data_IF_195267196627
#
_entry.id   IF_195267196627
#
_cell.length_a   1.000
_cell.length_b   1.000
_cell.length_c   1.000
_cell.angle_alpha   90.00
_cell.angle_beta   90.00
_cell.angle_gamma   90.00
#
_symmetry.space_group_name_H-M   'P 1'
#
loop_
_entity.id
_entity.type
_entity.pdbx_description
1 polymer ?
#
# COMPACT_ATOMS: atom_id res chain seq x y z
N UNK A 1 -3.93 -7.52 13.02
CA UNK A 1 -2.84 -6.22 12.64
C UNK A 1 -3.78 -5.14 13.25
N UNK A 2 -2.98 -4.25 13.83
CA UNK A 2 -3.42 -3.18 14.52
C UNK A 2 -3.75 -1.91 13.72
N UNK A 3 -4.60 -1.49 13.71
CA UNK A 3 -4.91 -0.15 13.37
C UNK A 3 -5.00 1.17 13.87
N UNK A 4 -4.59 2.04 13.95
CA UNK A 4 -4.55 3.53 13.87
C UNK A 4 -4.92 4.50 13.40
N UNK A 5 -5.30 5.72 13.96
CA UNK A 5 -5.77 6.88 13.20
C UNK A 5 -4.36 8.06 13.05
N UNK A 6 -4.29 8.08 11.89
CA UNK A 6 -2.82 8.57 11.27
C UNK A 6 -2.80 9.63 9.86
N UNK A 7 -2.41 10.63 10.04
CA UNK A 7 -1.91 11.73 9.32
C UNK A 7 -1.33 11.39 8.19
N UNK A 8 -1.88 11.72 6.95
CA UNK A 8 -1.64 11.65 5.85
C UNK A 8 -0.31 12.37 5.63
N UNK A 9 -0.27 13.77 5.77
CA UNK A 9 0.54 14.61 5.78
C UNK A 9 1.35 14.70 7.50
N UNK A 10 2.50 14.59 7.77
CA UNK A 10 2.62 14.46 9.19
C UNK A 10 2.61 15.69 10.45
N UNK A 11 1.78 15.59 11.38
CA UNK A 11 1.33 16.68 11.88
C UNK A 11 2.27 17.49 12.19
N UNK A 12 4.15 17.16 12.08
CA UNK A 12 5.19 17.87 12.47
C UNK A 12 5.23 19.48 11.24
N UNK A 13 4.54 18.79 10.09
CA UNK A 13 4.56 19.60 9.52
C UNK A 13 3.66 20.17 9.00
N UNK A 14 2.51 19.46 9.61
CA UNK A 14 1.28 20.33 8.66
C UNK A 14 0.15 20.85 10.14
N UNK A 15 0.60 21.20 10.98
CA UNK A 15 -0.07 21.66 12.08
C UNK A 15 -1.49 21.72 12.24
N UNK A 16 -2.09 23.04 11.37
CA UNK A 16 -3.05 23.89 11.03
C UNK A 16 -4.21 22.85 10.92
N UNK A 17 -3.53 21.40 10.20
CA UNK A 17 -4.72 21.09 9.21
C UNK A 17 -4.93 19.08 10.35
N UNK A 18 -4.21 19.45 11.22
CA UNK A 18 -4.17 18.12 11.89
C UNK A 18 -5.45 17.20 12.52
N UNK A 19 -6.23 18.31 12.41
CA UNK A 19 -8.00 17.66 12.54
C UNK A 19 -8.79 17.66 11.01
N UNK A 20 -8.09 17.89 9.90
CA UNK A 20 -8.57 18.35 8.60
C UNK A 20 -8.67 16.96 8.49
N UNK A 21 -10.06 16.07 8.22
CA UNK A 21 -10.81 14.70 7.86
C UNK A 21 -9.64 14.18 6.65
N UNK A 22 -9.35 15.57 5.70
CA UNK A 22 -8.91 14.93 4.38
C UNK A 22 -7.34 14.85 4.90
N UNK A 23 -7.00 15.23 6.08
CA UNK A 23 -5.22 14.76 6.17
C UNK A 23 -5.22 13.81 7.74
N UNK A 24 -6.90 12.95 7.91
CA UNK A 24 -6.73 12.21 8.66
C UNK A 24 -7.36 10.66 8.30
N UNK A 25 -6.63 9.11 8.32
CA UNK A 25 -6.87 8.27 7.71
C UNK A 25 -6.70 7.53 8.67
N UNK A 26 -7.13 6.08 8.34
CA UNK A 26 -7.10 4.68 9.16
C UNK A 26 -5.67 4.02 8.43
N UNK A 27 -4.50 3.40 9.32
CA UNK A 27 -3.86 2.97 8.44
C UNK A 27 -2.97 1.64 9.35
N UNK A 28 -2.42 1.36 9.18
CA UNK A 28 -1.83 -0.13 9.88
C UNK A 28 -0.57 0.55 10.38
N UNK A 29 0.07 0.11 11.55
CA UNK A 29 1.25 0.55 11.84
C UNK A 29 2.61 -0.03 11.07
N UNK A 30 2.77 -0.94 10.13
CA UNK A 30 3.43 -1.32 9.01
C UNK A 30 3.47 0.32 8.06
N UNK A 31 2.62 0.45 7.56
CA UNK A 31 2.54 1.66 6.53
C UNK A 31 2.61 3.02 7.33
N UNK A 32 2.09 3.26 8.20
CA UNK A 32 2.35 4.32 8.68
C UNK A 32 3.83 4.08 9.88
N UNK A 33 4.24 3.71 10.63
CA UNK A 33 5.55 3.69 11.33
C UNK A 33 6.73 2.93 10.73
N UNK A 34 6.55 2.37 9.62
CA UNK A 34 8.12 1.58 9.25
C UNK A 34 8.10 2.05 7.78
N UNK A 35 7.08 2.45 7.33
CA UNK A 35 6.92 2.33 5.46
C UNK A 35 7.22 4.30 5.74
N UNK A 36 6.27 5.14 6.06
CA UNK A 36 5.72 6.17 5.64
C UNK A 36 6.52 7.06 6.76
N UNK A 37 6.04 6.98 7.91
CA UNK A 37 7.02 7.92 8.93
C UNK A 37 6.54 9.69 8.75
N UNK A 38 7.49 10.24 8.47
CA UNK A 38 7.52 11.67 8.50
C UNK A 38 8.03 11.92 6.60
N UNK A 39 8.20 11.00 5.71
CA UNK A 39 8.06 10.68 4.67
C UNK A 39 7.40 11.84 4.33
N UNK A 40 8.42 12.99 3.10
CA UNK A 40 6.59 13.73 1.89
C UNK A 40 7.19 13.26 0.98
N UNK A 41 8.14 12.43 0.26
CA UNK A 41 8.57 11.90 -1.46
C UNK A 41 7.10 11.76 -2.25
N UNK A 42 6.07 11.07 -1.20
CA UNK A 42 5.37 10.95 -2.03
C UNK A 42 3.74 12.58 -2.71
N UNK A 43 4.82 13.56 -2.26
CA UNK A 43 4.05 14.21 -2.85
C UNK A 43 4.57 15.16 -3.88
N UNK A 44 3.90 15.33 -5.11
CA UNK A 44 3.84 16.01 -6.57
C UNK A 44 5.25 17.28 -6.34
N UNK A 45 4.97 17.54 -5.25
CA UNK A 45 5.26 19.25 -5.02
C UNK A 45 5.86 19.21 -3.79
N UNK A 46 7.00 19.89 -3.18
CA UNK A 46 6.92 20.19 -2.21
C UNK A 46 5.86 21.22 -1.09
N UNK A 47 5.70 20.30 0.32
CA UNK A 47 5.12 20.79 1.25
C UNK A 47 4.85 22.26 1.39
N UNK A 48 5.79 23.24 1.44
CA UNK A 48 5.84 24.53 0.88
C UNK A 48 5.19 25.46 -0.18
N UNK A 49 5.43 24.68 -1.10
CA UNK A 49 4.84 24.64 -2.33
C UNK A 49 3.17 24.27 -2.79
N UNK A 50 2.56 23.63 -1.70
CA UNK A 50 1.00 23.31 -1.92
C UNK A 50 0.27 24.54 -1.86
N UNK A 51 -1.10 24.68 -2.98
CA UNK A 51 -1.67 25.98 -2.97
C UNK A 51 -2.63 25.79 -1.88
N UNK A 52 -3.41 26.72 -2.13
CA UNK A 52 -4.58 27.08 -0.88
C UNK A 52 -5.36 25.60 -0.63
N UNK A 53 -5.95 24.94 -1.99
CA UNK A 53 -6.43 23.87 -2.33
C UNK A 53 -5.75 22.93 -2.40
N UNK A 54 -4.48 22.61 -1.32
CA UNK A 54 -3.73 21.07 -0.82
C UNK A 54 -4.61 19.84 -1.48
N UNK A 55 -5.68 20.25 -0.87
CA UNK A 55 -6.36 18.23 -0.90
C UNK A 55 -6.94 18.28 -1.84
N UNK A 56 -6.42 18.09 -2.93
CA UNK A 56 -6.42 17.68 -4.15
C UNK A 56 -5.29 16.27 -4.44
N UNK A 57 -6.20 15.14 -4.93
CA UNK A 57 -5.70 14.05 -5.47
C UNK A 57 -4.08 14.22 -6.12
N UNK A 58 -4.28 14.88 -6.97
CA UNK A 58 -3.36 15.15 -8.45
C UNK A 58 -1.99 15.78 -7.73
N UNK A 59 -1.95 15.87 -6.30
CA UNK A 59 -0.61 16.56 -5.45
C UNK A 59 0.30 15.02 -4.77
N UNK A 60 -1.21 14.21 -4.64
CA UNK A 60 -0.55 12.70 -4.02
C UNK A 60 0.09 11.44 -5.02
N UNK A 61 1.07 11.23 -4.60
CA UNK A 61 1.56 10.17 -5.86
C UNK A 61 0.79 8.81 -5.84
N UNK A 62 0.73 7.97 -4.46
CA UNK A 62 0.04 7.17 -4.15
C UNK A 62 -1.28 7.84 -3.98
N UNK A 63 -2.23 6.22 -3.76
CA UNK A 63 -4.09 6.41 -3.79
C UNK A 63 -4.47 7.11 -2.62
N UNK A 64 -4.49 8.16 -2.11
CA UNK A 64 -5.29 8.66 -1.40
C UNK A 64 -6.31 8.52 -0.67
N UNK A 65 -6.07 7.98 0.77
CA UNK A 65 -7.43 7.06 1.16
C UNK A 65 -8.86 8.14 0.99
N UNK A 66 -8.48 9.63 1.20
CA UNK A 66 -9.98 10.29 1.38
C UNK A 66 -10.58 10.72 0.11
N UNK A 67 -9.15 10.85 -1.00
CA UNK A 67 -9.58 11.55 -1.85
C UNK A 67 -9.40 10.81 -3.41
N UNK A 68 -9.25 9.68 -3.44
CA UNK A 68 -9.11 8.47 -4.50
C UNK A 68 -9.58 7.65 -4.22
N UNK A 69 -10.72 7.01 -5.57
CA UNK A 69 -11.42 5.65 -5.62
C UNK A 69 -10.00 4.51 -5.36
N UNK A 70 -10.10 3.87 -4.97
CA UNK A 70 -9.20 2.64 -4.83
C UNK A 70 -9.36 1.77 -5.98
N UNK A 71 -10.34 0.81 -5.75
CA UNK A 71 -11.23 0.01 -7.31
C UNK A 71 -10.85 0.85 -8.36
N UNK A 72 -10.25 2.20 -8.79
CA UNK A 72 -9.84 2.37 -9.95
C UNK A 72 -8.28 2.40 -10.52
N UNK A 73 -7.76 1.80 -9.31
CA UNK A 73 -6.20 1.99 -8.93
C UNK A 73 -5.21 0.63 -8.61
N UNK A 74 -5.66 -0.34 -7.56
CA UNK A 74 -5.53 -1.24 -7.02
C UNK A 74 -7.26 -2.11 -6.87
N UNK A 75 -6.83 -3.50 -7.66
CA UNK A 75 -7.95 -4.36 -6.68
C UNK A 75 -7.14 -5.83 -6.21
N UNK A 76 -7.80 -5.67 -4.64
CA UNK A 76 -7.50 -6.58 -3.73
C UNK A 76 -8.02 -8.13 -3.74
N UNK A 77 -7.58 -9.39 -4.61
CA UNK A 77 -7.78 -10.21 -4.48
C UNK A 77 -7.09 -11.15 -3.30
N UNK A 78 -8.15 -12.21 -2.44
CA UNK A 78 -7.80 -12.48 -1.45
C UNK A 78 -9.00 -13.87 -1.66
N UNK A 79 -8.04 -15.09 -1.55
CA UNK A 79 -8.23 -16.58 -1.72
C UNK A 79 -7.98 -17.37 -0.36
N UNK A 80 -9.08 -17.93 0.42
CA UNK A 80 -8.59 -18.52 1.68
C UNK A 80 -9.25 -19.97 1.71
N UNK A 81 -8.21 -20.76 1.68
CA UNK A 81 -8.90 -22.41 2.17
C UNK A 81 -8.49 -22.98 3.45
N UNK A 82 -9.33 -22.69 4.34
CA UNK A 82 -9.02 -23.64 5.38
C UNK A 82 -7.91 -22.44 6.37
N UNK A 83 -6.96 -22.91 6.70
CA UNK A 83 -5.54 -21.95 7.44
C UNK A 83 -4.63 -20.95 6.05
N UNK A 84 -5.18 -21.23 4.63
CA UNK A 84 -4.39 -20.64 3.95
C UNK A 84 -5.32 -19.84 3.28
N UNK A 85 -3.97 -18.66 3.16
CA UNK A 85 -4.34 -17.27 2.83
C UNK A 85 -3.80 -16.97 1.65
N UNK A 86 -4.17 -16.34 0.42
CA UNK A 86 -3.52 -15.62 -0.59
C UNK A 86 -3.85 -14.29 -0.54
N UNK A 87 -2.97 -13.62 -0.89
CA UNK A 87 -3.32 -11.99 -1.08
C UNK A 87 -2.32 -11.86 -2.79
N UNK A 88 -3.36 -11.02 -3.34
CA UNK A 88 -2.62 -10.57 -4.56
C UNK A 88 -3.32 -9.18 -4.83
N UNK A 89 -1.91 -8.49 -4.96
CA UNK A 89 -2.75 -6.83 -5.27
C UNK A 89 -2.64 -6.31 -6.71
N UNK A 90 -3.37 -6.09 -7.52
CA UNK A 90 -3.81 -5.75 -8.93
C UNK A 90 -3.45 -4.44 -9.30
N UNK A 91 -2.31 -3.95 -9.78
CA UNK A 91 -2.84 -2.52 -10.59
C UNK A 91 -3.96 -2.25 -12.07
N UNK A 92 -4.80 -1.71 -11.42
CA UNK A 92 -5.97 -1.45 -12.09
C UNK A 92 -5.21 -0.45 -13.44
N UNK A 93 -5.92 -0.59 -14.90
CA UNK A 93 -6.09 0.44 -15.77
C UNK A 93 -4.99 1.60 -16.58
N UNK A 94 -3.17 0.89 -15.83
CA UNK A 94 -1.98 1.17 -15.59
C UNK A 94 -1.75 2.44 -15.08
N UNK A 95 -2.67 2.43 -13.99
CA UNK A 95 -2.98 3.76 -12.65
C UNK A 95 -1.43 3.99 -12.65
N UNK A 96 -0.85 5.06 -12.77
CA UNK A 96 0.12 5.29 -12.02
C UNK A 96 0.00 5.81 -10.61
N UNK A 97 -0.64 5.86 -9.83
CA UNK A 97 -1.14 6.07 -8.84
C UNK A 97 -1.22 4.70 -7.91
N UNK A 98 -1.74 3.41 -8.53
CA UNK A 98 -1.72 2.54 -8.33
C UNK A 98 0.00 1.40 -8.34
N UNK A 99 0.26 2.27 -9.16
CA UNK A 99 1.97 1.09 -9.38
C UNK A 99 2.43 2.13 -7.93
N UNK A 100 2.59 3.15 -7.93
CA UNK A 100 3.53 4.14 -6.98
C UNK A 100 2.93 3.52 -5.45
N UNK A 101 1.54 3.12 -4.94
CA UNK A 101 1.53 2.64 -3.84
C UNK A 101 1.73 1.56 -3.63
N UNK A 102 1.62 0.05 -4.75
CA UNK A 102 2.24 -1.01 -4.30
C UNK A 102 3.59 -0.76 -3.83
N UNK A 103 4.35 -0.01 -4.75
CA UNK A 103 5.65 -0.05 -4.60
C UNK A 103 5.88 0.60 -3.05
N UNK A 104 5.76 2.04 -3.04
CA UNK A 104 5.83 2.42 -2.07
C UNK A 104 5.66 1.79 -0.75
N UNK A 105 4.46 0.83 -0.36
CA UNK A 105 4.17 0.51 0.53
C UNK A 105 4.46 -0.92 0.62
N UNK A 106 5.61 -1.03 -0.31
CA UNK A 106 5.74 -2.27 0.05
C UNK A 106 4.76 -3.97 -0.47
N UNK A 107 3.75 -3.62 -0.89
CA UNK A 107 2.35 -4.53 -1.14
C UNK A 107 2.62 -5.81 -1.29
N UNK A 108 3.71 -6.08 -2.05
CA UNK A 108 4.46 -7.46 -2.54
C UNK A 108 5.28 -8.10 -1.47
N UNK A 109 5.53 -7.31 -0.22
CA UNK A 109 6.02 -8.08 0.89
C UNK A 109 4.90 -8.93 1.79
N UNK A 110 3.47 -8.29 1.64
CA UNK A 110 2.48 -8.82 1.81
C UNK A 110 2.18 -9.85 1.73
N UNK A 111 2.07 -10.13 0.30
CA UNK A 111 1.99 -11.23 -0.82
C UNK A 111 2.64 -12.11 -0.53
N UNK A 112 4.12 -12.28 -0.31
CA UNK A 112 4.77 -13.11 -0.17
C UNK A 112 4.90 -13.50 1.57
N UNK A 113 4.64 -13.00 2.31
CA UNK A 113 4.37 -13.19 3.85
C UNK A 113 2.93 -14.20 4.10
N UNK A 114 2.33 -13.49 3.35
CA UNK A 114 0.83 -14.59 2.85
C UNK A 114 0.98 -15.66 1.85
N UNK A 115 1.70 -15.86 1.39
CA UNK A 115 2.25 -16.93 0.23
C UNK A 115 3.03 -17.85 1.17
N UNK A 116 4.41 -17.52 2.12
CA UNK A 116 4.90 -17.99 3.05
C UNK A 116 4.32 -18.56 3.91
N UNK A 117 3.27 -17.97 4.55
CA UNK A 117 2.61 -18.61 6.25
C UNK A 117 1.47 -20.04 5.14
N UNK A 118 0.87 -19.58 4.03
CA UNK A 118 0.29 -20.62 3.60
C UNK A 118 1.03 -22.14 3.05
N UNK A 119 2.28 -22.02 2.87
CA UNK A 119 2.97 -23.49 2.62
C UNK A 119 3.80 -24.08 3.86
N UNK A 120 3.14 -23.31 5.12
CA UNK A 120 3.82 -23.57 6.36
C UNK A 120 5.13 -23.75 6.57
N UNK A 121 5.93 -22.23 5.84
CA UNK A 121 7.72 -22.42 5.61
C UNK A 121 7.47 -21.16 6.79
N UNK A 122 8.51 -20.95 7.53
CA UNK A 122 9.28 -20.32 8.11
C UNK A 122 10.63 -19.72 7.52
N UNK A 123 10.74 -19.61 6.75
CA UNK A 123 11.91 -19.50 5.85
C UNK A 123 11.93 -19.08 4.78
N UNK A 124 12.96 -17.75 4.35
CA UNK A 124 12.44 -17.04 3.54
C UNK A 124 13.04 -17.65 2.17
N UNK A 125 13.15 -18.85 1.58
CA UNK A 125 13.50 -19.39 0.71
C UNK A 125 12.77 -20.75 0.20
N UNK A 126 11.94 -20.74 -1.18
CA UNK A 126 11.12 -21.88 -2.05
C UNK A 126 12.27 -22.95 -2.60
N UNK A 127 12.80 -23.93 -2.02
CA UNK A 127 13.70 -24.38 -2.40
C UNK A 127 13.10 -25.89 -3.31
N UNK A 128 11.90 -25.66 -2.69
CA UNK A 128 11.04 -26.76 -3.79
C UNK A 128 10.72 -26.38 -5.22
N UNK A 129 11.10 -26.97 -6.24
CA UNK A 129 10.99 -26.82 -7.64
C UNK A 129 9.99 -26.89 -8.20
N UNK A 130 8.87 -27.72 -7.81
CA UNK A 130 7.57 -27.63 -8.43
C UNK A 130 6.45 -26.45 -8.00
N UNK A 131 6.97 -25.44 -6.80
CA UNK A 131 6.01 -24.85 -6.02
C UNK A 131 6.26 -23.29 -6.24
N UNK A 132 8.20 -23.53 -6.63
CA UNK A 132 8.41 -22.04 -7.85
C UNK A 132 7.92 -21.81 -8.69
N UNK A 133 7.59 -22.74 -9.71
CA UNK A 133 7.13 -23.03 -10.98
C UNK A 133 5.67 -22.54 -11.12
N UNK A 134 4.75 -23.37 -10.08
CA UNK A 134 3.18 -22.81 -9.34
C UNK A 134 3.48 -21.35 -9.52
N UNK A 135 4.70 -20.86 -8.55
CA UNK A 135 3.82 -19.87 -8.24
C UNK A 135 4.04 -18.60 -9.34
N UNK A 136 5.65 -18.99 -10.18
CA UNK A 136 5.97 -18.19 -11.61
C UNK A 136 4.79 -18.03 -12.55
N UNK A 137 4.22 -19.56 -12.75
CA UNK A 137 3.31 -19.32 -13.72
C UNK A 137 2.27 -18.34 -13.24
N UNK A 138 1.57 -18.56 -11.64
CA UNK A 138 0.52 -17.53 -11.52
C UNK A 138 0.96 -16.01 -11.73
N UNK A 139 2.69 -15.64 -11.26
CA UNK A 139 2.68 -14.60 -11.50
C UNK A 139 2.67 -14.14 -12.41
N UNK A 140 3.41 -14.78 -13.82
CA UNK A 140 3.35 -14.23 -14.95
C UNK A 140 2.47 -14.43 -16.02
N UNK A 141 0.90 -14.71 -15.78
CA UNK A 141 -0.31 -14.83 -16.05
C UNK A 141 -0.94 -13.11 -15.22
N UNK A 142 -0.41 -12.13 -14.58
CA UNK A 142 -1.01 -11.13 -14.16
C UNK A 142 -0.64 -10.01 -14.79
#
# INVERSE_FOLDING_TARGET
MVLDIEHIIPKSEFLKHMFTMKNLSVSCKRCNMLIKKNDLTFLDIPLHALPRRKFRSKYYKFIHPNLDNIEEHLELNIVRKGRVRFIKYLVQNESKKGAFTYNYFRLRELELDAANQAQGRTKKVIRDHIAAEAFRRLVENS
#
